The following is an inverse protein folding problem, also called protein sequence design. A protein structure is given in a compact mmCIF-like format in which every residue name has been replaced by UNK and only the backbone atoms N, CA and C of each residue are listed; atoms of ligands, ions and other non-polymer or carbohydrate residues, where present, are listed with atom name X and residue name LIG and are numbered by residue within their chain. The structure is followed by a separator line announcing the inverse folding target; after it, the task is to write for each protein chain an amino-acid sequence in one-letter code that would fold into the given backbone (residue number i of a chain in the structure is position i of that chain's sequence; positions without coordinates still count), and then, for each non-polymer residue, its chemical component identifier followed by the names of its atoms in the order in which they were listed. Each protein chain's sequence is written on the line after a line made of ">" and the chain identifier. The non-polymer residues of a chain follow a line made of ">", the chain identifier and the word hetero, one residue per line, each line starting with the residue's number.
data_IF_178067697733
#
_entry.id   IF_178067697733
#
_cell.length_a   1.000
_cell.length_b   1.000
_cell.length_c   1.000
_cell.angle_alpha   90.00
_cell.angle_beta   90.00
_cell.angle_gamma   90.00
#
_symmetry.space_group_name_H-M   'P 1'
#
loop_
_entity.id
_entity.type
_entity.pdbx_description
1 polymer ?
#
# COMPACT_ATOMS: atom_id res chain seq x y z
N UNK A 1 61.27 -26.14 -5.49
CA UNK A 1 60.77 -24.43 -5.91
C UNK A 1 59.19 -24.92 -6.67
N UNK A 2 58.32 -24.16 -6.04
CA UNK A 2 57.07 -24.09 -6.58
C UNK A 2 56.64 -22.99 -7.42
N UNK A 3 56.18 -23.10 -8.40
CA UNK A 3 55.59 -22.67 -9.31
C UNK A 3 54.32 -21.34 -9.25
N UNK A 4 54.71 -20.43 -9.68
CA UNK A 4 53.11 -19.22 -9.25
C UNK A 4 51.57 -20.18 -10.08
N UNK A 5 50.79 -19.87 -9.46
CA UNK A 5 49.71 -20.59 -10.24
C UNK A 5 48.96 -19.54 -11.06
N UNK A 6 48.72 -20.58 -12.57
CA UNK A 6 48.09 -19.98 -13.46
C UNK A 6 47.16 -18.68 -13.27
N UNK A 7 46.78 -17.58 -14.06
CA UNK A 7 45.87 -17.14 -13.64
C UNK A 7 44.48 -17.42 -13.97
N UNK A 8 44.38 -18.33 -15.30
CA UNK A 8 43.42 -18.87 -15.64
C UNK A 8 42.58 -19.78 -14.61
N UNK A 9 43.39 -20.43 -13.24
CA UNK A 9 42.55 -21.11 -12.55
C UNK A 9 42.18 -20.18 -11.60
N UNK A 10 42.51 -19.18 -11.43
CA UNK A 10 41.98 -18.11 -10.30
C UNK A 10 40.98 -17.51 -11.17
N UNK A 11 40.83 -17.30 -12.25
CA UNK A 11 39.46 -17.10 -12.87
C UNK A 11 38.32 -17.86 -12.69
N UNK A 12 38.85 -19.01 -13.14
CA UNK A 12 38.19 -20.08 -12.89
C UNK A 12 37.48 -19.91 -11.61
N UNK A 13 38.12 -19.67 -10.47
CA UNK A 13 37.64 -20.29 -8.98
C UNK A 13 36.69 -18.55 -8.89
N UNK A 14 37.07 -17.28 -9.30
CA UNK A 14 36.55 -16.22 -9.06
C UNK A 14 35.02 -16.12 -9.94
N UNK A 15 35.31 -16.98 -11.31
CA UNK A 15 33.81 -17.14 -12.23
C UNK A 15 32.70 -18.19 -11.57
N UNK A 16 33.50 -19.18 -10.58
CA UNK A 16 32.83 -20.17 -9.92
C UNK A 16 31.91 -19.86 -8.77
N UNK A 17 33.02 -19.00 -7.88
CA UNK A 17 32.23 -18.35 -6.70
C UNK A 17 31.65 -17.13 -7.22
N UNK A 18 31.32 -16.47 -8.01
CA UNK A 18 30.60 -15.34 -8.30
C UNK A 18 28.85 -16.01 -8.88
N UNK A 19 29.14 -17.50 -9.52
CA UNK A 19 27.80 -18.14 -10.34
C UNK A 19 27.28 -19.01 -9.33
N UNK A 20 28.17 -19.36 -8.12
CA UNK A 20 27.50 -19.67 -7.00
C UNK A 20 26.61 -19.04 -6.19
N UNK A 21 27.20 -18.01 -5.71
CA UNK A 21 26.72 -16.63 -5.23
C UNK A 21 25.49 -15.75 -5.54
N UNK A 22 25.59 -16.27 -7.22
CA UNK A 22 23.97 -15.15 -7.77
C UNK A 22 22.81 -16.19 -7.77
N UNK A 23 22.95 -17.39 -6.93
CA UNK A 23 21.91 -18.86 -7.15
C UNK A 23 21.43 -18.67 -5.59
N UNK A 24 21.75 -17.45 -4.69
CA UNK A 24 20.95 -17.32 -3.41
C UNK A 24 19.97 -16.75 -4.10
N UNK A 25 18.29 -17.03 -3.47
CA UNK A 25 17.12 -16.66 -3.59
C UNK A 25 16.97 -15.67 -2.64
N UNK A 26 17.38 -14.79 -2.13
CA UNK A 26 17.36 -13.30 -1.46
C UNK A 26 18.69 -12.64 -1.91
N UNK A 27 18.37 -11.13 -2.53
CA UNK A 27 19.01 -10.27 -2.86
C UNK A 27 20.48 -9.71 -2.12
N UNK A 28 19.83 -9.88 -0.82
CA UNK A 28 20.85 -9.19 0.43
C UNK A 28 22.05 -10.27 0.57
N UNK A 29 21.72 -11.80 -0.04
CA UNK A 29 22.69 -12.27 0.02
C UNK A 29 23.32 -12.36 -0.86
N UNK A 30 22.98 -12.87 -2.25
CA UNK A 30 23.26 -12.23 -3.56
C UNK A 30 24.62 -11.26 -3.75
N UNK A 31 23.89 -9.79 -3.43
CA UNK A 31 24.66 -8.70 -3.26
C UNK A 31 26.04 -8.67 -2.58
N UNK A 32 25.58 -9.59 -1.07
CA UNK A 32 26.69 -9.58 -0.21
C UNK A 32 27.90 -10.35 -0.47
N UNK A 33 27.30 -11.47 -1.02
CA UNK A 33 28.29 -12.49 -1.24
C UNK A 33 29.19 -11.88 -2.31
N UNK A 34 28.30 -11.71 -3.52
CA UNK A 34 29.32 -11.11 -4.90
C UNK A 34 30.63 -9.55 -4.56
N UNK A 35 29.59 -9.17 -3.43
CA UNK A 35 30.50 -7.76 -3.17
C UNK A 35 31.98 -8.44 -2.78
N UNK A 36 31.68 -8.99 -1.58
CA UNK A 36 32.61 -9.80 -0.75
C UNK A 36 33.84 -10.67 -1.30
N UNK A 37 33.47 -11.83 -2.49
CA UNK A 37 34.19 -12.33 -3.62
C UNK A 37 35.22 -11.38 -4.46
N UNK A 38 34.68 -10.50 -4.78
CA UNK A 38 34.90 -9.32 -5.30
C UNK A 38 36.42 -8.37 -4.71
N UNK A 39 35.54 -8.04 -3.58
CA UNK A 39 36.59 -7.29 -2.39
C UNK A 39 37.76 -8.46 -1.97
N UNK A 40 37.83 -9.65 -2.03
CA UNK A 40 38.68 -10.27 -1.30
C UNK A 40 39.81 -10.38 -2.58
N UNK A 41 39.32 -10.76 -4.02
CA UNK A 41 40.11 -10.90 -5.12
C UNK A 41 40.97 -9.45 -4.70
N UNK A 42 40.52 -8.65 -5.19
CA UNK A 42 40.69 -6.81 -5.30
C UNK A 42 41.99 -6.72 -4.18
N UNK A 43 41.92 -7.32 -2.99
CA UNK A 43 42.84 -6.68 -1.71
C UNK A 43 44.36 -8.08 -2.15
N UNK A 44 43.89 -9.19 -2.51
CA UNK A 44 44.90 -10.35 -2.64
C UNK A 44 45.34 -10.51 -4.23
N UNK A 45 45.00 -8.99 -5.28
CA UNK A 45 45.48 -8.81 -6.63
C UNK A 45 47.43 -8.74 -7.11
N UNK A 46 48.18 -8.34 -5.64
CA UNK A 46 49.42 -8.09 -6.00
C UNK A 46 50.48 -9.49 -4.52
N UNK A 47 49.53 -10.19 -5.21
CA UNK A 47 50.05 -11.63 -4.01
C UNK A 47 50.69 -12.38 -5.37
N UNK A 48 52.31 -12.13 -5.15
CA UNK A 48 53.45 -13.19 -5.96
C UNK A 48 53.81 -14.22 -5.26
N UNK A 49 54.11 -14.74 -4.14
CA UNK A 49 54.54 -15.56 -3.71
C UNK A 49 53.68 -16.95 -3.32
N UNK A 50 54.50 -18.06 -4.48
CA UNK A 50 53.76 -19.12 -4.74
C UNK A 50 52.85 -20.06 -3.27
N UNK A 51 54.00 -19.69 -2.17
CA UNK A 51 53.50 -20.32 -1.24
C UNK A 51 52.21 -19.71 -0.28
N UNK A 52 52.02 -18.10 -0.58
CA UNK A 52 50.59 -17.49 -0.08
C UNK A 52 49.81 -17.91 -1.29
N UNK A 53 50.21 -18.14 -2.36
CA UNK A 53 49.15 -18.19 -3.48
C UNK A 53 48.45 -19.84 -3.14
N UNK A 54 48.95 -20.72 -2.73
CA UNK A 54 48.40 -22.31 -2.66
C UNK A 54 47.37 -22.25 -1.57
N UNK A 55 47.82 -21.18 -0.47
CA UNK A 55 46.97 -21.35 0.89
C UNK A 55 46.11 -20.02 0.36
N UNK A 56 45.83 -19.52 -0.16
CA UNK A 56 44.78 -18.48 -1.01
C UNK A 56 43.73 -19.07 -1.82
N UNK A 57 44.16 -20.33 -2.76
CA UNK A 57 43.31 -20.80 -3.70
C UNK A 57 43.10 -21.70 -2.69
N UNK A 58 43.48 -23.25 -1.20
CA UNK A 58 42.92 -23.93 -0.87
C UNK A 58 41.74 -22.63 0.13
N UNK A 59 41.85 -21.66 0.26
CA UNK A 59 41.15 -21.29 1.35
C UNK A 59 39.69 -21.06 0.35
N UNK A 60 39.90 -20.30 -1.05
CA UNK A 60 38.73 -20.13 -1.74
C UNK A 60 38.11 -21.59 -2.45
N UNK A 61 38.85 -22.55 -2.67
CA UNK A 61 37.86 -24.05 -2.81
C UNK A 61 37.11 -24.05 -1.61
N UNK A 62 37.80 -23.75 -0.27
CA UNK A 62 36.59 -24.20 0.91
C UNK A 62 35.88 -23.46 0.67
N UNK A 63 35.58 -22.11 0.66
CA UNK A 63 34.71 -20.78 0.96
C UNK A 63 33.99 -21.42 -0.34
N UNK A 64 34.39 -21.52 -1.42
CA UNK A 64 33.18 -22.45 -2.62
C UNK A 64 32.21 -23.13 -2.11
N UNK A 65 32.90 -24.20 -1.54
CA UNK A 65 31.97 -25.30 -0.88
C UNK A 65 31.05 -24.80 -0.01
N UNK A 66 31.21 -23.65 1.19
CA UNK A 66 30.34 -23.05 1.77
C UNK A 66 29.37 -22.32 1.54
N UNK A 67 29.75 -21.73 0.35
CA UNK A 67 28.56 -21.08 -0.12
C UNK A 67 27.71 -21.88 -1.16
N UNK A 68 28.47 -23.26 -1.75
CA UNK A 68 27.27 -24.38 -2.07
C UNK A 68 26.60 -25.07 -1.41
N UNK A 69 26.93 -25.06 -0.25
CA UNK A 69 26.06 -25.67 0.99
C UNK A 69 25.12 -24.60 1.29
N UNK A 70 25.72 -23.34 1.51
CA UNK A 70 24.55 -22.11 2.12
C UNK A 70 23.17 -22.28 0.90
N UNK A 71 23.81 -21.84 -0.75
CA UNK A 71 22.86 -21.79 -1.52
C UNK A 71 21.56 -22.90 -1.43
N UNK A 72 21.68 -24.12 -0.99
CA UNK A 72 21.35 -25.30 -1.24
C UNK A 72 20.14 -25.16 0.27
N UNK A 73 20.82 -24.96 1.56
CA UNK A 73 20.03 -24.32 2.60
C UNK A 73 19.28 -23.73 2.35
N UNK A 74 19.02 -21.97 1.67
CA UNK A 74 18.77 -21.01 1.13
C UNK A 74 17.52 -21.32 0.65
N UNK A 75 17.34 -22.55 -0.50
CA UNK A 75 16.99 -22.86 -1.25
C UNK A 75 15.75 -23.89 -0.89
N UNK A 76 16.34 -24.78 0.65
CA UNK A 76 14.95 -25.66 0.65
C UNK A 76 14.38 -25.26 2.17
N UNK A 77 15.03 -23.82 2.51
CA UNK A 77 13.84 -23.29 3.81
C UNK A 77 13.81 -21.75 2.96
N UNK A 78 12.75 -21.76 1.72
CA UNK A 78 12.72 -20.56 0.75
C UNK A 78 12.21 -19.16 1.99
N UNK A 79 13.10 -17.89 2.03
CA UNK A 79 12.77 -17.16 2.88
C UNK A 79 11.47 -15.95 1.86
N UNK A 80 10.53 -14.68 3.01
CA UNK A 80 10.03 -14.04 2.21
C UNK A 80 10.72 -13.18 1.19
N UNK A 81 10.23 -12.91 0.51
CA UNK A 81 11.24 -11.58 -0.88
C UNK A 81 11.11 -10.41 -0.32
N UNK A 82 12.33 -9.75 -0.57
CA UNK A 82 12.02 -8.69 -0.05
C UNK A 82 11.37 -7.85 -1.06
N UNK A 83 11.54 -6.19 -0.74
CA UNK A 83 10.54 -5.28 -1.68
C UNK A 83 11.28 -4.92 -2.56
N UNK A 84 12.81 -5.30 -2.82
CA UNK A 84 13.68 -5.45 -3.90
C UNK A 84 13.52 -6.27 -5.11
N UNK A 85 13.14 -7.43 -4.55
CA UNK A 85 12.99 -8.86 -5.58
C UNK A 85 11.34 -8.89 -5.97
N UNK A 86 10.24 -8.17 -5.57
CA UNK A 86 9.09 -8.15 -6.15
C UNK A 86 8.86 -7.68 -7.49
N UNK A 87 10.14 -6.95 -7.93
CA UNK A 87 10.10 -6.29 -9.62
C UNK A 87 10.51 -6.94 -10.81
N UNK A 88 10.90 -8.17 -9.89
CA UNK A 88 11.47 -9.35 -11.57
C UNK A 88 10.41 -10.38 -11.65
N UNK A 89 9.82 -10.60 -11.26
CA UNK A 89 9.42 -11.47 -11.54
C UNK A 89 7.66 -11.55 -12.50
N UNK A 90 7.61 -10.78 -12.91
CA UNK A 90 6.70 -10.26 -14.56
C UNK A 90 6.97 -11.17 -15.31
N UNK A 91 7.85 -11.80 -15.55
CA UNK A 91 8.43 -12.27 -17.12
C UNK A 91 8.84 -13.92 -17.05
N UNK A 92 8.94 -14.76 -15.67
CA UNK A 92 9.33 -15.74 -15.45
C UNK A 92 8.10 -17.07 -14.94
N UNK A 93 7.18 -16.51 -15.16
CA UNK A 93 5.81 -17.50 -14.40
C UNK A 93 5.44 -18.14 -16.16
N UNK A 94 6.22 -19.17 -16.76
CA UNK A 94 5.93 -20.12 -17.86
C UNK A 94 6.09 -21.21 -17.73
N UNK A 95 7.19 -21.44 -16.73
CA UNK A 95 7.70 -23.27 -16.85
C UNK A 95 8.75 -22.92 -15.33
N UNK A 96 7.71 -24.02 -14.41
CA UNK A 96 8.16 -24.94 -13.60
C UNK A 96 7.06 -24.66 -12.66
N UNK A 97 5.91 -25.64 -13.20
CA UNK A 97 4.77 -26.15 -11.92
C UNK A 97 5.60 -26.56 -10.69
N UNK A 98 5.14 -25.16 -9.61
CA UNK A 98 4.56 -25.71 -8.26
C UNK A 98 4.02 -24.35 -7.47
N UNK A 99 3.13 -24.39 -7.21
CA UNK A 99 2.55 -23.79 -5.62
C UNK A 99 3.53 -22.18 -6.20
N UNK A 100 2.61 -21.21 -6.84
CA UNK A 100 2.57 -20.07 -6.48
C UNK A 100 1.20 -19.24 -5.26
N UNK A 101 2.20 -18.94 -3.98
CA UNK A 101 1.85 -18.28 -3.38
C UNK A 101 1.46 -16.68 -3.73
N UNK A 102 0.66 -16.61 -4.55
CA UNK A 102 0.01 -15.37 -5.59
C UNK A 102 0.16 -14.33 -4.54
N UNK A 103 0.86 -12.89 -4.31
CA UNK A 103 0.49 -11.97 -3.93
C UNK A 103 -0.73 -11.05 -4.76
N UNK A 104 -1.55 -11.89 -4.50
CA UNK A 104 -2.89 -11.22 -5.61
C UNK A 104 -3.74 -10.14 -4.36
N UNK A 105 -3.53 -9.17 -4.73
CA UNK A 105 -4.87 -8.42 -3.83
C UNK A 105 -5.70 -8.85 -3.97
N UNK A 106 -5.95 -9.70 -2.57
CA UNK A 106 -7.29 -10.57 -1.90
C UNK A 106 -8.18 -10.20 -2.39
N UNK A 107 -9.13 -10.42 -3.57
CA UNK A 107 -10.23 -10.21 -4.04
C UNK A 107 -11.33 -10.54 -2.36
N UNK A 108 -12.10 -10.13 -1.91
CA UNK A 108 -12.65 -10.49 -1.00
C UNK A 108 -14.08 -11.38 -1.33
N UNK A 109 -13.80 -12.56 -1.21
CA UNK A 109 -14.46 -13.75 -1.74
C UNK A 109 -15.24 -14.65 -0.62
N UNK A 110 -16.53 -14.73 -0.59
CA UNK A 110 -16.92 -15.37 0.44
C UNK A 110 -17.32 -17.10 -0.08
N UNK A 111 -16.50 -17.91 0.90
CA UNK A 111 -15.97 -19.11 0.54
C UNK A 111 -17.27 -19.86 0.68
N UNK A 112 -18.53 -19.40 0.58
CA UNK A 112 -19.37 -20.26 0.67
C UNK A 112 -20.18 -20.45 -0.31
N UNK A 113 -20.31 -19.09 -0.56
CA UNK A 113 -21.67 -18.33 -2.08
C UNK A 113 -20.25 -18.04 -3.03
N UNK A 114 -19.09 -18.13 -2.97
CA UNK A 114 -18.30 -17.01 -3.90
C UNK A 114 -18.62 -16.38 -4.61
N UNK A 115 -19.42 -15.24 -3.81
CA UNK A 115 -19.84 -13.88 -4.27
C UNK A 115 -18.48 -13.54 -3.60
N UNK A 116 -18.56 -11.92 -4.71
CA UNK A 116 -17.07 -11.27 -4.36
C UNK A 116 -17.44 -9.74 -4.53
N UNK A 117 -16.81 -8.79 -3.82
CA UNK A 117 -17.29 -7.39 -4.72
C UNK A 117 -17.47 -6.97 -5.66
N UNK A 118 -16.83 -7.53 -6.36
CA UNK A 118 -17.11 -7.55 -8.13
C UNK A 118 -18.54 -7.64 -8.54
N UNK A 119 -19.39 -8.75 -7.79
CA UNK A 119 -20.15 -9.08 -8.32
C UNK A 119 -21.37 -8.28 -7.48
N UNK A 120 -20.95 -7.73 -6.59
CA UNK A 120 -22.20 -7.26 -5.23
C UNK A 120 -21.11 -6.19 -4.79
N UNK A 121 -21.48 -4.82 -4.90
CA UNK A 121 -21.06 -3.91 -4.36
C UNK A 121 -21.29 -3.31 -2.47
N UNK A 122 -22.42 -3.60 -2.28
CA UNK A 122 -22.69 -4.12 -1.02
C UNK A 122 -22.44 -5.18 -0.03
N UNK A 123 -21.57 -6.27 -0.69
CA UNK A 123 -21.11 -7.53 -0.14
C UNK A 123 -20.83 -6.84 1.53
N UNK A 124 -21.21 -7.26 2.56
CA UNK A 124 -20.31 -7.43 3.24
C UNK A 124 -20.05 -8.63 4.39
N UNK A 125 -18.53 -8.79 4.32
CA UNK A 125 -18.12 -10.13 4.85
C UNK A 125 -17.74 -10.03 5.91
N UNK A 126 -18.12 -10.89 6.68
CA UNK A 126 -18.62 -11.29 8.34
C UNK A 126 -17.38 -12.45 8.49
N UNK A 127 -16.21 -11.81 9.82
CA UNK A 127 -15.24 -12.77 10.18
C UNK A 127 -15.75 -13.44 11.84
N UNK A 128 -15.40 -15.07 12.20
CA UNK A 128 -15.60 -15.39 13.70
C UNK A 128 -14.22 -15.11 14.33
N UNK A 129 -14.25 -16.44 15.18
CA UNK A 129 -13.25 -16.75 15.92
C UNK A 129 -12.17 -17.66 15.68
N UNK A 130 -13.19 -18.54 14.15
CA UNK A 130 -12.16 -19.62 13.26
C UNK A 130 -11.20 -18.67 12.42
N UNK A 131 -12.05 -17.73 12.14
CA UNK A 131 -11.37 -16.84 11.28
C UNK A 131 -11.34 -17.23 9.60
N UNK A 132 -12.27 -17.94 9.31
CA UNK A 132 -13.25 -18.60 8.01
C UNK A 132 -13.95 -17.11 7.82
N UNK A 133 -13.72 -16.72 6.78
CA UNK A 133 -14.98 -15.35 6.18
C UNK A 133 -15.78 -15.72 5.54
N UNK A 134 -17.32 -15.21 5.88
CA UNK A 134 -18.68 -15.62 4.87
C UNK A 134 -19.26 -14.39 5.21
N UNK A 135 -19.65 -13.95 3.29
CA UNK A 135 -20.67 -12.70 3.57
C UNK A 135 -21.93 -12.95 4.63
N UNK A 136 -22.24 -11.36 4.49
CA UNK A 136 -23.77 -11.41 5.82
C UNK A 136 -24.51 -12.41 5.57
N UNK A 137 -25.31 -12.61 4.45
CA UNK A 137 -26.44 -13.48 3.37
C UNK A 137 -26.00 -14.98 3.93
N UNK A 138 -24.87 -15.38 4.00
CA UNK A 138 -24.37 -16.74 4.20
C UNK A 138 -24.23 -17.24 5.62
N UNK A 139 -24.27 -15.92 6.55
CA UNK A 139 -24.21 -16.00 7.98
C UNK A 139 -25.60 -16.10 8.22
N UNK A 140 -26.75 -15.29 7.67
CA UNK A 140 -27.98 -15.37 8.01
C UNK A 140 -28.42 -16.61 7.06
N UNK A 141 -28.13 -17.36 6.60
CA UNK A 141 -28.70 -18.38 6.07
C UNK A 141 -28.20 -19.90 7.04
N UNK A 142 -27.28 -20.08 7.06
CA UNK A 142 -26.43 -20.64 7.50
C UNK A 142 -26.73 -21.16 9.28
N UNK A 143 -26.66 -20.01 10.19
CA UNK A 143 -26.64 -19.62 11.26
C UNK A 143 -28.29 -19.35 11.88
N UNK A 144 -29.59 -19.42 10.97
CA UNK A 144 -30.82 -19.34 10.82
C UNK A 144 -31.56 -19.71 12.50
N UNK A 145 -30.89 -20.76 13.17
CA UNK A 145 -30.74 -21.32 14.17
C UNK A 145 -30.01 -20.90 15.70
N UNK A 146 -29.51 -19.23 15.32
CA UNK A 146 -28.89 -18.87 16.18
C UNK A 146 -27.15 -19.51 16.49
N UNK A 147 -26.93 -20.83 16.68
CA UNK A 147 -26.00 -21.27 16.64
C UNK A 147 -25.68 -23.11 15.05
N UNK A 148 -24.69 -22.82 14.86
CA UNK A 148 -24.38 -23.31 13.76
C UNK A 148 -23.26 -23.89 13.71
N UNK A 149 -22.37 -25.44 12.95
CA UNK A 149 -20.87 -25.48 12.50
C UNK A 149 -20.34 -24.57 11.55
N UNK A 150 -19.25 -24.27 12.07
CA UNK A 150 -18.15 -23.39 10.98
C UNK A 150 -18.29 -24.32 9.84
N UNK A 151 -18.47 -23.93 7.99
CA UNK A 151 -18.22 -24.65 6.52
C UNK A 151 -16.81 -25.05 6.77
N UNK A 152 -15.68 -24.74 7.36
CA UNK A 152 -14.17 -24.80 7.04
C UNK A 152 -14.25 -26.27 8.19
N UNK A 153 -13.93 -25.33 9.43
CA UNK A 153 -13.51 -26.48 10.02
C UNK A 153 -14.24 -27.00 11.35
N UNK A 154 -15.81 -27.05 11.08
CA UNK A 154 -16.83 -27.72 11.86
C UNK A 154 -17.37 -27.01 12.80
N UNK A 155 -16.34 -26.20 13.60
CA UNK A 155 -16.83 -25.75 15.21
C UNK A 155 -17.47 -24.91 15.58
N UNK A 156 -18.24 -25.40 16.32
CA UNK A 156 -19.76 -24.90 16.48
C UNK A 156 -19.78 -22.78 16.95
N UNK A 157 -20.34 -22.80 16.21
CA UNK A 157 -20.03 -21.29 16.32
C UNK A 157 -21.90 -20.48 16.25
N UNK A 158 -21.73 -19.50 17.52
CA UNK A 158 -22.98 -18.82 17.58
C UNK A 158 -23.31 -16.98 16.44
N UNK A 159 -23.85 -16.90 15.88
CA UNK A 159 -24.48 -15.45 15.15
C UNK A 159 -24.02 -14.63 15.56
N UNK A 160 -23.68 -14.44 16.85
CA UNK A 160 -23.74 -12.94 17.51
C UNK A 160 -22.20 -12.83 17.89
N UNK A 161 -21.49 -14.24 17.32
CA UNK A 161 -19.88 -13.89 18.10
C UNK A 161 -19.60 -13.88 15.78
N UNK A 162 -19.76 -13.04 15.16
CA UNK A 162 -19.52 -12.77 13.79
C UNK A 162 -19.22 -11.17 13.95
N UNK A 163 -18.30 -10.54 13.50
CA UNK A 163 -17.88 -9.17 13.74
C UNK A 163 -17.74 -9.12 12.01
N UNK A 164 -17.81 -7.67 11.12
CA UNK A 164 -17.33 -7.32 9.86
C UNK A 164 -16.11 -7.26 9.57
N UNK A 165 -15.91 -7.55 8.23
CA UNK A 165 -14.38 -7.91 8.08
C UNK A 165 -13.90 -6.45 7.71
N UNK A 166 -12.55 -5.74 8.27
CA UNK A 166 -12.46 -4.21 7.57
C UNK A 166 -10.90 -4.53 7.09
N UNK A 167 -10.22 -5.56 7.72
CA UNK A 167 -8.63 -6.32 7.18
C UNK A 167 -9.14 -7.53 5.96
N UNK A 168 -8.25 -7.07 5.09
CA UNK A 168 -8.26 -8.52 3.83
C UNK A 168 -7.46 -9.18 4.54
N UNK A 169 -7.06 -9.51 5.35
CA UNK A 169 -6.41 -11.07 5.94
C UNK A 169 -6.79 -11.12 7.11
N UNK A 170 -7.91 -12.04 7.16
CA UNK A 170 -8.12 -13.01 7.93
C UNK A 170 -7.75 -13.15 9.49
N UNK A 171 -6.07 -13.96 9.32
CA UNK A 171 -5.74 -13.95 10.92
C UNK A 171 -5.45 -12.22 11.31
N UNK A 172 -5.32 -11.17 11.04
CA UNK A 172 -4.85 -9.62 11.31
C UNK A 172 -6.61 -9.60 12.09
N UNK A 173 -7.60 -9.94 11.78
CA UNK A 173 -9.16 -9.63 12.26
C UNK A 173 -9.09 -10.72 13.67
N UNK A 174 -9.02 -12.17 13.59
CA UNK A 174 -8.89 -12.67 14.55
C UNK A 174 -7.67 -11.86 15.40
N UNK A 175 -6.43 -11.75 15.35
CA UNK A 175 -5.70 -11.12 16.14
C UNK A 175 -6.21 -10.12 16.93
N UNK A 176 -6.42 -9.44 16.02
CA UNK A 176 -7.64 -7.85 16.20
C UNK A 176 -8.35 -7.95 17.31
N UNK A 177 -9.61 -8.88 16.85
CA UNK A 177 -10.42 -9.05 17.72
C UNK A 177 -9.74 -9.75 19.08
N UNK A 178 -8.59 -11.02 19.05
CA UNK A 178 -8.60 -11.43 20.64
C UNK A 178 -7.77 -9.95 21.31
N UNK A 179 -6.95 -9.50 20.49
CA UNK A 179 -6.18 -8.34 21.36
C UNK A 179 -7.15 -7.50 22.25
N UNK A 180 -8.17 -6.91 20.76
CA UNK A 180 -9.56 -5.64 21.86
C UNK A 180 -10.00 -6.32 22.97
N UNK A 181 -10.47 -7.85 22.84
CA UNK A 181 -10.41 -8.67 24.21
C UNK A 181 -9.76 -8.59 25.25
N UNK A 182 -8.52 -8.89 25.19
CA UNK A 182 -7.20 -9.06 25.93
C UNK A 182 -6.94 -7.34 26.56
N UNK A 183 -7.21 -6.81 26.19
CA UNK A 183 -6.77 -5.50 26.13
C UNK A 183 -7.48 -4.83 27.21
N UNK A 184 -9.13 -5.05 27.47
CA UNK A 184 -9.98 -4.69 28.80
C UNK A 184 -9.43 -5.95 29.68
N UNK A 185 -8.93 -6.34 30.07
CA UNK A 185 -8.51 -7.58 31.33
C UNK A 185 -7.29 -6.81 31.62
N UNK A 186 -5.92 -7.10 30.91
CA UNK A 186 -4.73 -6.42 30.80
C UNK A 186 -4.49 -5.18 30.41
N UNK A 187 -4.73 -4.09 31.10
CA UNK A 187 -5.11 -2.67 31.50
C UNK A 187 -4.11 -2.17 32.22
N UNK A 188 -3.01 -3.22 32.70
CA UNK A 188 -2.44 -1.99 33.91
C UNK A 188 -1.44 -1.09 32.94
N UNK A 189 -0.33 -0.13 33.41
CA UNK A 189 -0.05 0.55 33.12
C UNK A 189 1.23 0.36 33.53
N UNK A 190 2.39 1.30 32.69
CA UNK A 190 3.23 1.52 33.22
C UNK A 190 3.50 2.19 34.76
N UNK A 191 3.01 2.72 35.23
CA UNK A 191 3.02 3.45 36.84
C UNK A 191 2.28 2.53 37.88
N UNK A 192 1.76 1.18 37.72
CA UNK A 192 1.47 0.00 38.21
C UNK A 192 2.67 -0.92 38.79
N UNK A 193 3.72 -0.54 38.03
CA UNK A 193 4.91 -1.61 38.25
C UNK A 193 6.40 -0.78 38.95
N UNK A 194 6.80 -1.39 39.45
CA UNK A 194 8.05 -0.82 40.30
C UNK A 194 8.91 -0.64 39.50
N UNK A 195 9.18 -1.19 38.04
CA UNK A 195 10.50 -1.10 37.59
C UNK A 195 9.77 -1.32 35.89
N UNK A 196 10.55 -0.38 34.62
CA UNK A 196 10.14 -0.55 33.36
C UNK A 196 10.36 -1.87 32.77
N UNK A 197 10.75 -3.02 33.48
CA UNK A 197 12.29 -4.37 32.96
C UNK A 197 10.33 -5.09 33.06
N UNK A 198 9.92 -5.10 34.36
CA UNK A 198 8.41 -5.86 34.38
C UNK A 198 7.56 -5.20 33.73
N UNK A 199 7.50 -4.61 33.48
CA UNK A 199 6.24 -3.75 32.94
C UNK A 199 6.26 -4.08 31.45
N UNK A 200 7.81 -4.10 31.07
CA UNK A 200 8.22 -4.61 29.00
C UNK A 200 7.92 -6.47 29.26
N UNK A 201 7.90 -7.18 30.22
CA UNK A 201 8.17 -8.49 30.32
C UNK A 201 6.48 -8.22 30.48
N UNK A 202 5.90 -8.22 31.32
CA UNK A 202 4.09 -8.07 31.08
C UNK A 202 3.41 -7.70 29.68
N UNK A 203 4.28 -6.76 28.75
CA UNK A 203 4.01 -6.52 27.63
C UNK A 203 4.16 -7.41 26.53
N UNK A 204 5.36 -8.11 26.75
CA UNK A 204 6.14 -9.62 26.06
C UNK A 204 4.71 -10.92 25.96
N UNK A 205 4.65 -10.90 27.74
CA UNK A 205 3.91 -12.03 28.15
C UNK A 205 2.40 -12.13 27.49
N UNK A 206 1.95 -10.54 27.48
CA UNK A 206 0.90 -10.15 26.92
C UNK A 206 0.83 -10.78 25.40
N UNK A 207 1.58 -10.46 24.67
CA UNK A 207 2.12 -10.88 22.95
C UNK A 207 2.11 -11.74 22.74
N UNK A 208 3.01 -12.73 23.64
CA UNK A 208 2.56 -14.25 24.06
C UNK A 208 1.71 -14.87 23.94
N UNK A 209 0.51 -14.64 24.14
CA UNK A 209 -1.00 -14.60 24.68
C UNK A 209 -1.64 -14.59 23.43
N UNK A 210 -1.59 -13.27 22.98
CA UNK A 210 -2.12 -13.00 21.59
C UNK A 210 -1.84 -14.23 20.83
N UNK A 211 -0.51 -14.11 20.48
CA UNK A 211 -0.25 -15.08 19.52
C UNK A 211 -0.57 -16.47 19.52
N UNK A 212 -0.50 -17.27 21.12
CA UNK A 212 -0.56 -18.55 21.50
C UNK A 212 -2.68 -18.71 20.95
N UNK A 213 -3.18 -17.58 21.34
CA UNK A 213 -4.93 -18.02 21.08
C UNK A 213 -5.08 -17.40 19.38
N UNK A 214 -4.15 -16.68 18.69
CA UNK A 214 -4.30 -16.30 17.65
C UNK A 214 -3.96 -17.80 16.67
N UNK A 215 -2.97 -18.86 17.29
CA UNK A 215 -2.50 -19.73 16.05
C UNK A 215 -3.16 -20.48 16.44
N UNK A 216 -4.15 -20.60 17.83
CA UNK A 216 -5.14 -21.95 18.35
C UNK A 216 -4.08 -23.23 19.22
N UNK A 217 -2.24 -22.45 19.46
CA UNK A 217 -1.83 -23.22 20.34
C UNK A 217 -2.05 -22.88 22.19
N UNK A 218 -2.15 -24.20 22.49
CA UNK A 218 -2.25 -24.83 23.99
C UNK A 218 -3.56 -23.33 24.40
N UNK A 219 -4.40 -23.23 23.67
CA UNK A 219 -5.84 -22.39 23.92
C UNK A 219 -6.44 -22.72 25.37
N UNK A 220 -6.45 -24.25 25.93
CA UNK A 220 -6.95 -24.27 27.64
C UNK A 220 -6.31 -23.77 28.69
N UNK A 221 -4.69 -23.80 28.81
CA UNK A 221 -3.94 -23.46 29.56
C UNK A 221 -3.64 -21.86 29.30
N UNK A 222 -3.59 -21.02 28.45
CA UNK A 222 -3.90 -19.68 28.01
C UNK A 222 -5.38 -19.40 28.23
N UNK A 223 -6.25 -19.73 28.23
CA UNK A 223 -7.45 -19.01 28.86
C UNK A 223 -7.56 -19.28 30.11
N UNK A 224 -7.21 -20.41 30.82
CA UNK A 224 -7.28 -20.48 31.82
C UNK A 224 -5.66 -19.73 32.86
N UNK A 225 -4.84 -19.29 32.02
CA UNK A 225 -3.98 -18.13 32.50
C UNK A 225 -5.18 -16.64 32.63
N UNK A 226 -5.44 -16.42 32.01
CA UNK A 226 -6.27 -15.39 31.79
C UNK A 226 -7.29 -15.34 32.42
N UNK A 227 -7.68 -16.26 32.82
CA UNK A 227 -9.11 -16.49 33.93
C UNK A 227 -8.01 -15.85 35.16
N UNK A 228 -7.21 -16.83 35.85
CA UNK A 228 -6.38 -16.68 36.77
C UNK A 228 -6.32 -14.76 37.31
N UNK A 229 -5.60 -14.59 35.79
CA UNK A 229 -4.96 -12.77 35.86
C UNK A 229 -6.16 -12.16 36.13
N UNK A 230 -7.36 -12.09 35.53
CA UNK A 230 -8.62 -11.49 35.94
C UNK A 230 -9.05 -11.50 37.36
N UNK A 231 -9.19 -12.73 38.07
CA UNK A 231 -9.42 -12.91 38.92
C UNK A 231 -8.61 -12.31 40.14
N UNK A 232 -7.34 -12.60 39.73
CA UNK A 232 -6.33 -11.92 40.74
C UNK A 232 -6.11 -10.04 40.84
N UNK A 233 -6.51 -9.29 39.42
CA UNK A 233 -6.39 -8.09 39.39
C UNK A 233 -7.77 -7.81 39.20
N UNK A 234 -8.68 -7.93 39.25
CA UNK A 234 -9.98 -7.30 39.22
C UNK A 234 -9.70 -6.37 39.70
N UNK A 235 -9.62 -5.99 40.64
CA UNK A 235 -9.84 -4.56 41.47
C UNK A 235 -8.90 -3.28 40.72
N UNK A 236 -7.23 -3.65 40.20
CA UNK A 236 -6.92 -2.99 39.85
C UNK A 236 -7.52 -2.74 38.22
N UNK A 237 -8.07 -3.49 37.36
CA UNK A 237 -8.78 -3.42 36.15
C UNK A 237 -9.82 -2.35 36.38
N UNK A 238 -10.56 -2.71 37.11
CA UNK A 238 -12.17 -1.87 37.37
C UNK A 238 -11.80 -0.38 38.13
N UNK A 239 -10.38 -0.02 38.35
CA UNK A 239 -9.97 1.03 38.87
C UNK A 239 -9.37 1.91 37.73
N UNK A 240 -8.28 1.23 36.53
CA UNK A 240 -7.77 1.10 35.28
C UNK A 240 -8.93 1.65 34.63
N UNK A 241 -10.16 1.11 34.90
CA UNK A 241 -11.05 1.43 33.50
C UNK A 241 -12.05 2.91 33.58
N UNK A 242 -11.89 2.78 35.24
CA UNK A 242 -12.80 4.25 35.59
C UNK A 242 -11.67 5.65 35.24
N UNK A 243 -10.20 5.34 35.51
CA UNK A 243 -9.25 6.56 35.35
C UNK A 243 -8.94 6.46 33.41
N UNK A 244 -9.74 7.71 33.26
CA UNK A 244 -9.34 8.09 31.74
C UNK A 244 -8.05 8.87 31.80
N UNK A 245 -7.24 8.13 30.56
CA UNK A 245 -5.86 8.62 30.25
C UNK A 245 -5.87 10.30 30.28
N UNK A 246 -4.89 10.60 30.84
CA UNK A 246 -4.47 12.35 30.38
C UNK A 246 -4.65 12.77 28.69
N UNK A 247 -4.20 11.54 27.72
CA UNK A 247 -4.47 11.89 26.96
C UNK A 247 -5.63 11.35 26.23
N UNK A 248 -6.74 10.98 26.92
CA UNK A 248 -7.80 10.31 26.66
C UNK A 248 -8.87 12.45 27.06
N UNK A 249 -8.35 12.39 28.55
CA UNK A 249 -9.32 13.40 29.15
C UNK A 249 -8.99 14.58 28.31
N UNK A 250 -7.45 14.95 27.28
CA UNK A 250 -7.07 16.27 26.98
C UNK A 250 -7.89 15.75 25.33
N UNK A 251 -8.05 15.44 24.72
CA UNK A 251 -8.84 14.77 23.85
C UNK A 251 -10.53 14.86 23.88
N UNK A 252 -10.70 14.65 24.68
CA UNK A 252 -12.44 14.74 24.76
C UNK A 252 -12.55 16.43 25.24
N UNK A 253 -11.69 17.00 25.97
CA UNK A 253 -11.90 18.30 26.13
C UNK A 253 -11.68 18.92 24.88
N UNK A 254 -10.87 18.92 23.86
CA UNK A 254 -10.43 19.64 22.77
C UNK A 254 -11.69 19.54 21.81
N UNK A 255 -12.26 18.13 21.70
CA UNK A 255 -13.42 17.78 20.43
C UNK A 255 -14.67 18.05 21.43
N UNK A 256 -14.83 18.97 22.46
CA UNK A 256 -16.33 19.54 23.21
C UNK A 256 -15.34 20.77 23.19
N UNK A 257 -14.83 21.92 23.34
CA UNK A 257 -14.48 23.11 22.77
C UNK A 257 -14.77 23.47 21.20
N UNK A 258 -14.25 22.08 20.53
CA UNK A 258 -14.62 22.16 18.99
C UNK A 258 -16.12 22.73 18.73
N UNK A 259 -16.68 21.29 19.23
CA UNK A 259 -18.41 21.00 18.80
C UNK A 259 -18.74 22.15 19.85
N UNK A 260 -18.42 22.95 20.45
CA UNK A 260 -19.19 24.66 20.95
C UNK A 260 -19.19 25.44 20.04
N UNK A 261 -17.55 25.47 19.53
CA UNK A 261 -17.22 26.63 19.31
C UNK A 261 -18.05 26.11 17.26
N UNK A 262 -18.07 25.14 16.93
CA UNK A 262 -19.37 24.65 15.21
C UNK A 262 -20.64 25.46 16.17
N UNK A 263 -21.16 24.84 17.30
CA UNK A 263 -22.92 25.45 17.42
C UNK A 263 -22.58 26.62 18.09
N UNK A 264 -21.80 27.46 18.28
CA UNK A 264 -21.92 28.51 18.48
C UNK A 264 -21.73 29.62 17.02
N UNK A 265 -20.98 29.23 16.08
CA UNK A 265 -21.04 29.62 14.69
C UNK A 265 -22.43 29.21 13.94
N UNK A 266 -22.87 28.12 14.22
CA UNK A 266 -24.26 27.80 13.67
C UNK A 266 -25.16 28.77 13.72
N UNK A 267 -25.33 28.58 15.01
CA UNK A 267 -26.34 29.60 15.93
C UNK A 267 -26.21 30.98 15.37
N UNK A 268 -25.41 31.56 15.05
CA UNK A 268 -24.85 32.81 15.03
C UNK A 268 -25.66 33.08 13.36
N UNK A 269 -25.09 32.53 12.46
CA UNK A 269 -25.73 32.30 11.07
C UNK A 269 -27.02 31.72 10.88
N UNK A 270 -27.43 30.80 11.85
CA UNK A 270 -29.06 30.98 12.09
C UNK A 270 -29.98 32.30 11.86
N UNK A 271 -29.26 32.67 13.41
CA UNK A 271 -29.57 34.05 13.70
C UNK A 271 -29.55 35.29 13.00
N UNK A 272 -28.81 35.32 12.07
CA UNK A 272 -28.33 36.66 10.73
C UNK A 272 -29.52 36.02 9.73
N UNK A 273 -29.82 34.78 9.35
CA UNK A 273 -30.25 34.11 8.06
C UNK A 273 -31.88 34.59 8.91
N UNK A 274 -32.23 34.22 10.13
CA UNK A 274 -34.00 34.78 10.43
C UNK A 274 -34.22 36.18 10.63
N UNK A 275 -32.81 36.97 10.43
CA UNK A 275 -33.20 38.35 10.68
C UNK A 275 -32.67 39.13 9.27
N UNK A 276 -32.31 38.61 8.30
CA UNK A 276 -32.62 38.66 7.16
C UNK A 276 -34.19 38.72 6.21
N UNK A 277 -34.31 37.54 6.76
CA UNK A 277 -35.85 36.82 6.36
C UNK A 277 -36.88 37.50 6.86
N UNK A 278 -36.57 38.16 8.23
CA UNK A 278 -37.36 39.27 9.04
C UNK A 278 -37.56 40.73 8.57
N UNK A 279 -36.18 41.05 7.88
CA UNK A 279 -36.12 42.36 7.11
C UNK A 279 -37.05 42.28 6.18
N UNK A 280 -36.50 41.23 4.65
CA UNK A 280 -37.27 41.25 3.60
C UNK A 280 -38.37 40.95 3.72
N UNK A 281 -39.13 40.43 4.91
CA UNK A 281 -41.19 40.81 4.92
C UNK A 281 -41.34 41.69 5.14
N UNK A 282 -40.45 42.70 6.17
CA UNK A 282 -40.70 44.19 6.60
C UNK A 282 -41.04 44.97 5.42
N UNK A 283 -40.08 45.10 4.88
CA UNK A 283 -39.84 46.21 3.75
C UNK A 283 -40.64 45.92 2.13
N UNK A 284 -41.02 44.25 2.14
CA UNK A 284 -42.29 44.10 1.22
C UNK A 284 -43.71 44.55 2.48
N UNK A 285 -43.55 44.74 3.12
CA UNK A 285 -45.05 45.15 4.11
C UNK A 285 -44.84 46.86 3.58
N UNK A 286 -43.82 47.60 3.91
CA UNK A 286 -44.11 48.89 3.90
C UNK A 286 -44.19 49.38 2.64
N UNK A 287 -43.66 48.60 1.63
CA UNK A 287 -44.21 49.19 0.31
C UNK A 287 -45.47 49.13 -0.09
N UNK A 288 -45.99 48.34 0.20
CA UNK A 288 -47.76 48.13 0.28
C UNK A 288 -48.33 48.99 0.99
N UNK A 289 -48.02 49.61 2.72
CA UNK A 289 -48.46 50.65 3.12
C UNK A 289 -48.10 52.01 2.51
N UNK A 290 -46.74 52.21 2.08
CA UNK A 290 -46.76 53.93 1.31
C UNK A 290 -47.58 54.08 0.16
N UNK A 291 -47.72 52.89 -0.71
CA UNK A 291 -49.01 52.93 -1.60
C UNK A 291 -50.23 52.74 -1.41
N UNK A 292 -50.67 52.49 0.16
CA UNK A 292 -52.00 52.58 0.46
C UNK A 292 -52.67 54.23 1.01
N UNK A 293 -51.12 54.91 1.40
CA UNK A 293 -51.65 55.81 2.30
C UNK A 293 -50.82 57.23 1.55
N UNK A 294 -50.43 56.99 0.39
CA UNK A 294 -50.21 58.02 0.05
C UNK A 294 -50.49 58.23 -1.20
N UNK A 295 -50.98 59.19 -1.68
CA UNK A 295 -51.84 59.82 -3.02
C UNK A 295 -50.61 60.06 -3.96
N UNK A 296 -49.68 59.62 -3.99
CA UNK A 296 -48.61 60.11 -5.06
C UNK A 296 -48.73 58.78 -6.38
N UNK A 297 -48.49 59.22 -7.53
CA UNK A 297 -48.20 58.08 -8.69
C UNK A 297 -47.29 57.04 -8.46
N UNK A 298 -47.93 56.06 -8.31
CA UNK A 298 -47.38 54.72 -8.02
C UNK A 298 -45.98 54.67 -8.88
N UNK A 299 -45.61 55.12 -10.02
CA UNK A 299 -44.30 54.79 -11.01
C UNK A 299 -43.20 55.72 -9.67
N UNK A 300 -43.73 57.01 -9.14
CA UNK A 300 -42.58 57.91 -8.44
C UNK A 300 -42.20 57.13 -7.41
N UNK A 301 -43.13 56.19 -6.55
CA UNK A 301 -42.65 55.36 -4.87
C UNK A 301 -41.82 54.25 -5.54
N UNK A 302 -42.46 53.27 -6.68
CA UNK A 302 -41.37 52.59 -7.08
C UNK A 302 -39.25 52.87 -7.44
N UNK A 303 -39.72 54.45 -8.06
CA UNK A 303 -38.52 54.56 -8.50
C UNK A 303 -37.57 55.14 -7.46
N UNK A 304 -38.44 55.73 -6.23
CA UNK A 304 -38.04 55.82 -5.13
C UNK A 304 -37.17 54.70 -4.73
N UNK A 305 -38.17 53.40 -4.32
CA UNK A 305 -37.38 52.42 -3.83
C UNK A 305 -36.81 51.20 -4.77
N UNK A 306 -36.55 51.32 -5.87
CA UNK A 306 -35.27 50.94 -6.64
C UNK A 306 -34.30 52.08 -6.47
N UNK A 307 -33.93 53.16 -6.28
CA UNK A 307 -32.97 53.80 -5.77
C UNK A 307 -32.54 53.62 -4.33
N UNK A 308 -33.34 52.89 -3.38
CA UNK A 308 -33.28 52.92 -2.37
C UNK A 308 -32.91 51.25 -1.80
N UNK A 309 -33.22 50.49 -2.74
CA UNK A 309 -32.80 49.20 -3.30
C UNK A 309 -31.49 48.56 -3.76
N UNK A 310 -30.76 49.85 -4.85
CA UNK A 310 -29.56 49.96 -5.41
C UNK A 310 -28.35 50.07 -4.12
N UNK A 311 -29.10 51.31 -3.28
CA UNK A 311 -28.07 51.35 -2.53
C UNK A 311 -27.74 50.63 -1.30
N UNK A 312 -28.99 49.77 -0.59
CA UNK A 312 -29.00 48.89 -0.31
C UNK A 312 -28.20 47.97 -0.55
N UNK A 313 -27.96 47.14 -1.85
CA UNK A 313 -27.43 45.96 -2.55
C UNK A 313 -25.49 46.41 -2.78
N UNK A 314 -25.59 47.49 -2.56
CA UNK A 314 -23.71 48.19 -2.74
C UNK A 314 -23.40 48.02 -1.61
N UNK A 315 -24.49 48.83 -0.98
CA UNK A 315 -23.67 48.71 0.87
C UNK A 315 -23.73 47.14 0.83
N UNK A 316 -24.15 46.31 1.20
CA UNK A 316 -24.27 45.03 1.67
C UNK A 316 -23.00 44.15 0.83
N UNK A 317 -22.98 44.72 -0.95
CA UNK A 317 -21.49 44.19 -1.72
C UNK A 317 -20.27 44.45 -0.52
N UNK A 318 -20.55 45.40 -0.33
CA UNK A 318 -19.30 46.39 0.34
C UNK A 318 -18.87 45.64 1.84
N UNK A 319 -20.11 45.34 2.77
CA UNK A 319 -19.71 44.43 3.64
C UNK A 319 -19.82 43.16 3.35
N UNK A 320 -20.38 42.62 2.79
CA UNK A 320 -19.95 40.85 1.98
C UNK A 320 -18.44 41.09 2.00
N UNK A 321 -18.19 41.76 1.19
CA UNK A 321 -16.20 41.86 0.64
C UNK A 321 -15.57 42.45 2.04
N UNK A 322 -15.77 43.07 2.55
CA UNK A 322 -15.15 43.16 4.32
C UNK A 322 -15.30 41.90 5.37
N UNK A 323 -16.66 41.12 5.20
CA UNK A 323 -16.46 40.01 5.56
C UNK A 323 -15.57 38.68 5.61
N UNK A 324 -15.94 38.56 3.40
CA UNK A 324 -14.78 37.75 3.24
C UNK A 324 -13.39 37.94 3.24
N UNK A 325 -12.72 39.24 3.43
CA UNK A 325 -11.49 39.95 3.82
C UNK A 325 -11.25 39.60 5.23
N UNK A 326 -12.17 39.55 6.45
CA UNK A 326 -12.23 38.87 7.78
C UNK A 326 -11.97 37.34 7.96
N UNK A 327 -12.72 36.68 6.99
CA UNK A 327 -12.67 35.30 7.27
C UNK A 327 -11.45 34.59 6.67
N UNK A 328 -10.83 35.11 5.51
CA UNK A 328 -9.47 35.13 4.74
C UNK A 328 -8.47 35.12 6.34
N UNK A 329 -8.56 36.22 6.81
CA UNK A 329 -7.53 36.64 8.10
C UNK A 329 -7.55 35.27 9.17
N UNK A 330 -9.17 35.36 9.71
CA UNK A 330 -9.36 34.27 10.47
C UNK A 330 -8.72 32.71 10.42
N UNK A 331 -8.96 32.32 8.90
CA UNK A 331 -8.31 31.36 8.04
C UNK A 331 -7.05 30.95 8.47
N UNK A 332 -6.39 31.97 7.87
CA UNK A 332 -5.01 32.11 7.90
C UNK A 332 -4.14 31.90 9.41
N UNK A 333 -4.90 32.93 10.45
CA UNK A 333 -4.49 32.58 11.77
C UNK A 333 -4.78 31.15 12.44
N UNK A 334 -6.14 30.29 11.80
CA UNK A 334 -6.61 28.85 12.31
C UNK A 334 -5.10 28.50 11.47
N UNK A 335 -4.82 28.45 10.24
CA UNK A 335 -3.75 27.38 9.83
C UNK A 335 -2.31 28.01 10.58
N UNK A 336 -2.05 29.31 11.20
CA UNK A 336 -0.62 29.66 11.44
C UNK A 336 -1.07 28.71 13.13
N UNK A 337 -2.23 28.65 13.57
CA UNK A 337 -2.14 28.30 15.06
C UNK A 337 -1.95 26.99 15.11
N UNK A 338 -2.73 26.20 13.97
CA UNK A 338 -2.47 24.51 13.77
C UNK A 338 -1.34 24.40 13.15
N UNK A 339 -0.45 24.67 12.39
CA UNK A 339 1.16 24.57 12.45
C UNK A 339 1.87 25.10 13.71
N UNK A 340 1.50 25.99 14.59
CA UNK A 340 2.21 26.26 15.45
C UNK A 340 1.69 24.97 16.71
N UNK A 341 0.67 24.04 16.70
CA UNK A 341 0.41 23.07 17.32
C UNK A 341 0.26 21.94 17.16
N UNK A 342 1.30 21.64 15.87
CA UNK A 342 1.56 19.86 15.17
C UNK A 342 3.31 19.76 15.70
N UNK A 343 3.47 19.35 16.40
CA UNK A 343 4.51 18.89 16.89
C UNK A 343 5.19 17.86 16.06
N UNK A 344 5.09 17.73 15.06
CA UNK A 344 5.44 16.83 13.73
C UNK A 344 6.32 18.17 13.32
N UNK A 345 7.39 19.03 13.06
CA UNK A 345 7.97 19.70 12.38
C UNK A 345 9.19 18.47 11.64
N UNK A 346 8.84 17.47 11.02
CA UNK A 346 9.02 17.25 10.07
C UNK A 346 8.95 17.36 9.02
N UNK A 347 9.74 18.42 9.57
CA UNK A 347 9.92 19.38 7.71
C UNK A 347 10.89 18.81 6.78
N UNK A 348 9.48 18.68 6.31
CA UNK A 348 9.65 18.19 4.80
C UNK A 348 10.62 19.36 4.03
N UNK A 349 11.82 19.03 4.46
CA UNK A 349 12.86 19.83 3.49
C UNK A 349 12.56 19.31 1.84
N UNK A 350 11.66 20.19 1.54
CA UNK A 350 11.42 20.03 -0.09
C UNK A 350 12.84 20.53 -0.43
N UNK A 351 13.62 20.03 -0.47
CA UNK A 351 15.13 20.30 -1.40
C UNK A 351 15.02 20.64 -2.24
N UNK A 352 15.97 21.15 -3.13
CA UNK A 352 15.80 21.33 -4.43
C UNK A 352 15.53 20.71 -5.11
N UNK A 353 14.11 20.91 -6.30
CA UNK A 353 13.97 20.25 -6.91
C UNK A 353 15.13 19.43 -8.24
N UNK A 354 14.58 18.16 -8.33
CA UNK A 354 15.81 17.36 -8.32
C UNK A 354 15.98 17.41 -10.07
N UNK A 355 17.12 18.38 -10.24
CA UNK A 355 17.53 18.51 -11.67
C UNK A 355 18.06 17.92 -12.39
N UNK A 356 17.26 16.48 -12.98
CA UNK A 356 18.46 15.75 -13.31
C UNK A 356 19.01 15.88 -14.77
N UNK A 357 20.81 15.68 -14.18
CA UNK A 357 21.74 15.86 -14.99
C UNK A 357 21.87 14.30 -15.20
N UNK A 358 22.19 14.15 -16.76
CA UNK A 358 22.31 12.86 -17.06
C UNK A 358 23.95 12.65 -16.82
N UNK A 359 24.46 11.69 -16.04
CA UNK A 359 25.11 11.12 -15.93
C UNK A 359 26.33 10.75 -17.34
N UNK A 360 27.36 11.74 -17.14
CA UNK A 360 28.12 11.82 -18.27
C UNK A 360 29.51 10.42 -18.04
N UNK A 361 28.86 9.46 -18.92
CA UNK A 361 29.16 8.25 -18.74
C UNK A 361 30.31 8.26 -19.19
N UNK A 362 31.45 8.40 -18.99
CA UNK A 362 32.97 8.14 -19.57
C UNK A 362 32.80 6.78 -19.98
N UNK A 363 32.91 6.96 -21.31
CA UNK A 363 32.78 5.27 -21.96
C UNK A 363 34.51 4.95 -22.10
N UNK A 364 34.78 4.44 -20.92
CA UNK A 364 36.35 3.58 -21.17
C UNK A 364 36.48 2.66 -21.99
N UNK A 365 36.01 3.03 -23.38
CA UNK A 365 35.95 1.90 -24.20
C UNK A 365 36.92 2.39 -25.86
N UNK A 366 37.47 1.81 -26.36
CA UNK A 366 38.25 2.17 -27.82
C UNK A 366 36.73 3.13 -28.43
N UNK A 367 37.53 4.02 -29.06
CA UNK A 367 36.33 5.15 -29.72
C UNK A 367 35.90 4.16 -30.43
N UNK A 368 34.27 4.60 -30.91
CA UNK A 368 33.38 4.08 -31.74
C UNK A 368 34.49 4.42 -33.06
N UNK A 369 34.32 3.12 -33.85
CA UNK A 369 35.51 3.69 -35.16
C UNK A 369 34.08 3.97 -36.33
N UNK A 370 35.24 5.36 -36.99
CA UNK A 370 34.12 6.05 -37.89
C UNK A 370 33.73 5.28 -39.25
N UNK A 371 32.50 5.94 -40.02
CA UNK A 371 31.75 4.99 -40.98
C UNK A 371 32.89 4.77 -42.09
N UNK A 372 34.02 5.99 -42.43
CA UNK A 372 35.07 4.83 -43.05
C UNK A 372 35.95 4.12 -42.29
N UNK A 373 35.93 4.03 -41.34
CA UNK A 373 36.97 2.82 -40.75
C UNK A 373 36.43 1.45 -41.15
N UNK A 374 34.39 1.61 -40.68
CA UNK A 374 34.11 0.26 -41.17
C UNK A 374 34.09 0.04 -42.79
N UNK A 375 33.88 1.12 -43.78
CA UNK A 375 33.74 0.24 -44.81
C UNK A 375 35.22 0.17 -45.44
N UNK A 376 36.44 0.56 -44.83
CA UNK A 376 37.75 0.01 -44.98
C UNK A 376 38.09 -0.96 -44.85
N UNK A 377 37.53 -1.81 -43.30
CA UNK A 377 37.68 -3.05 -43.13
C UNK A 377 36.52 -3.92 -43.56
N UNK A 378 35.79 -4.05 -44.42
CA UNK A 378 34.62 -4.65 -44.79
C UNK A 378 33.76 -4.72 -44.36
N UNK A 379 33.51 -4.62 -42.96
CA UNK A 379 32.22 -4.50 -42.20
C UNK A 379 31.09 -4.01 -42.76
N UNK A 380 30.64 -3.33 -43.95
CA UNK A 380 30.22 -3.05 -43.95
C UNK A 380 29.28 -3.31 -45.67
N UNK A 381 30.24 -4.51 -46.41
CA UNK A 381 29.67 -5.08 -47.15
C UNK A 381 28.84 -6.18 -47.29
N UNK A 382 27.81 -6.64 -46.00
CA UNK A 382 27.06 -7.40 -45.95
C UNK A 382 25.93 -6.56 -45.71
N UNK A 383 25.91 -5.25 -45.30
CA UNK A 383 24.72 -4.44 -44.91
C UNK A 383 24.14 -4.26 -46.35
N UNK A 384 22.72 -4.85 -46.12
CA UNK A 384 21.60 -4.49 -47.26
C UNK A 384 21.17 -2.92 -47.33
N UNK A 385 21.00 -2.02 -47.85
CA UNK A 385 19.99 -1.06 -47.70
C UNK A 385 18.51 -1.31 -47.51
N UNK A 386 17.82 -0.67 -46.31
CA UNK A 386 16.74 -1.05 -46.38
C UNK A 386 15.67 -0.99 -47.30
N UNK A 387 15.19 -1.86 -48.15
CA UNK A 387 14.48 -2.06 -49.02
C UNK A 387 13.22 -1.84 -48.64
N UNK A 388 11.77 -0.88 -48.75
CA UNK A 388 10.79 -1.16 -48.33
C UNK A 388 9.76 -2.06 -48.70
N UNK A 389 10.08 -3.23 -49.10
CA UNK A 389 9.67 -4.48 -50.22
C UNK A 389 9.86 -6.03 -49.42
N UNK A 390 9.87 -5.90 -48.39
CA UNK A 390 9.38 -7.04 -47.81
C UNK A 390 8.61 -7.31 -46.79
N UNK A 391 7.08 -7.19 -46.88
CA UNK A 391 6.11 -7.86 -46.44
C UNK A 391 6.46 -9.47 -46.16
N UNK A 392 6.30 -9.83 -44.92
CA UNK A 392 5.46 -11.33 -44.68
C UNK A 392 4.67 -11.69 -45.19
N UNK A 393 4.49 -12.41 -45.97
CA UNK A 393 3.23 -13.21 -46.56
C UNK A 393 3.36 -14.14 -46.03
N UNK A 394 2.86 -15.25 -44.47
CA UNK A 394 2.24 -16.39 -44.40
C UNK A 394 1.99 -17.10 -45.41
N UNK A 395 2.25 -17.76 -46.13
CA UNK A 395 1.61 -19.32 -46.92
C UNK A 395 1.47 -19.19 -48.47
N UNK A 396 1.55 -20.32 -49.12
CA UNK A 396 2.49 -20.26 -50.43
C UNK A 396 1.08 -19.96 -51.22
N UNK A 397 1.30 -19.19 -52.10
CA UNK A 397 0.38 -18.31 -52.93
C UNK A 397 0.97 -18.26 -54.66
N UNK A 398 2.28 -19.51 -54.86
CA UNK A 398 2.65 -19.29 -56.36
C UNK A 398 2.02 -20.67 -56.82
N UNK A 399 1.49 -22.25 -56.17
CA UNK A 399 0.92 -23.49 -56.91
C UNK A 399 -0.17 -23.73 -57.30
N UNK A 400 -1.15 -22.68 -56.71
CA UNK A 400 -2.43 -22.59 -56.90
C UNK A 400 -3.25 -21.79 -57.67
N UNK A 401 -2.64 -20.99 -58.72
CA UNK A 401 -2.55 -20.12 -60.02
C UNK A 401 -3.01 -21.64 -61.06
N UNK A 402 -2.68 -22.18 -61.71
CA UNK A 402 -2.53 -22.76 -62.64
C UNK A 402 -3.47 -24.06 -62.64
N UNK A 403 -3.97 -24.60 -61.73
CA UNK A 403 -5.01 -25.59 -61.45
C UNK A 403 -6.70 -25.17 -60.99
N UNK A 404 -7.27 -23.96 -61.36
CA UNK A 404 -8.58 -23.41 -61.16
C UNK A 404 -9.12 -22.93 -62.37
N UNK A 405 -7.88 -22.80 -63.33
CA UNK A 405 -8.49 -22.09 -65.04
C UNK A 405 -8.58 -23.53 -66.09
N UNK A 406 -7.52 -24.80 -65.41
CA UNK A 406 -7.88 -26.17 -66.38
C UNK A 406 -8.88 -26.65 -65.97
N UNK A 407 -9.61 -26.84 -65.15
CA UNK A 407 -11.09 -27.36 -64.55
C UNK A 407 -12.17 -26.48 -64.73
N UNK A 408 -12.28 -25.16 -65.23
CA UNK A 408 -13.08 -24.27 -65.46
C UNK A 408 -13.64 -24.49 -67.06
N UNK A 409 -12.41 -24.95 -67.75
CA UNK A 409 -12.32 -24.72 -69.34
C UNK A 409 -12.91 -26.12 -70.18
N UNK A 410 -13.35 -27.72 -69.07
CA UNK A 410 -13.54 -29.33 -69.55
C UNK A 410 -14.98 -29.15 -69.00
N UNK A 411 -15.92 -28.07 -68.52
CA UNK A 411 -17.19 -28.10 -68.60
C UNK A 411 -17.98 -27.15 -69.50
N UNK A 412 -17.31 -26.46 -70.46
CA UNK A 412 -18.05 -25.15 -71.16
C UNK A 412 -17.66 -26.05 -72.30
N UNK A 413 -17.05 -26.54 -73.19
CA UNK A 413 -17.52 -27.05 -74.66
C UNK A 413 -18.20 -28.21 -74.77
N UNK A 414 -19.47 -29.03 -74.37
CA UNK A 414 -20.14 -29.49 -75.08
C UNK A 414 -21.40 -28.92 -74.76
N UNK A 415 -21.85 -27.73 -75.52
CA UNK A 415 -23.41 -27.67 -75.86
C UNK A 415 -22.75 -26.12 -77.38
N UNK A 416 -23.42 -27.23 -78.79
CA UNK A 416 -23.19 -26.34 -79.91
C UNK A 416 -21.67 -26.53 -80.97
#
# INVERSE_FOLDING_TARGET
>A
MTAPIAKSVWVNLYKNLEREAAKFPQYNYRVFFQRRIREHFEKNRGVTDPVAQRKLLEKGQKELEVIRRQVVISQLYPHKHTVVEEKLDSREIVNIGVVTQNTLTIMRECTKCKSNEYTNKNLVMMVNECGHPLCKNCVENLFVRNAGPCHVCGKTLRKNNFWEQVFDDPLIEKETHIRRRLRKIYNLKKDDFPSLREFNDYLERFETIVCNLAFGIDVEDTEAEVAAFKEANAELIEKNKKKLDEDQIWIMQNLKEDRDMKNRVDQAHNQENKEVEKSAVKDTKAIMDELRESNVPAEVILDRERKRQIEQELEEKEEAARRKKRNKEILQDRKRMAESMSFSTSQRVSGRAFEYKPPRLHINGPAIPSKEELESKGYLQHIRAASLVRKPLNLPLTVLVITRDQLQWRLNLFRL
#
